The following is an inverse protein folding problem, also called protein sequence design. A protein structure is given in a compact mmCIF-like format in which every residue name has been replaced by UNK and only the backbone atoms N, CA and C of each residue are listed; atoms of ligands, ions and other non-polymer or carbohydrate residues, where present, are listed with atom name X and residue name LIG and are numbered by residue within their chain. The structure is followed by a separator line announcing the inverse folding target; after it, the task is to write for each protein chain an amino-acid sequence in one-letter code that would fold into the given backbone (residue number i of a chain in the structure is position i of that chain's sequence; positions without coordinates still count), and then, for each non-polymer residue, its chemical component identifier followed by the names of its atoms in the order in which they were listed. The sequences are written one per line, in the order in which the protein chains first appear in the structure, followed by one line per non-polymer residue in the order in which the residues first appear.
data_IF_601887823806
#
_entry.id   IF_601887823806
#
_cell.length_a   1.000
_cell.length_b   1.000
_cell.length_c   1.000
_cell.angle_alpha   90.00
_cell.angle_beta   90.00
_cell.angle_gamma   90.00
#
_symmetry.space_group_name_H-M   'P 1'
#
loop_
_entity.id
_entity.type
_entity.pdbx_description
1 polymer ?
#
# COMPACT_ATOMS: atom_id res chain seq x y z
N UNK A 1 4.69 2.92 52.21
CA UNK A 1 4.41 2.26 50.55
C UNK A 1 3.58 3.53 50.17
N UNK A 2 3.75 3.94 48.84
CA UNK A 2 3.83 4.65 47.84
C UNK A 2 4.49 5.88 47.47
N UNK A 3 5.60 4.92 46.20
CA UNK A 3 5.71 5.92 45.47
C UNK A 3 6.02 5.75 44.30
N UNK A 4 6.31 6.38 43.42
CA UNK A 4 5.85 6.66 41.57
C UNK A 4 4.80 6.47 40.84
N UNK A 5 3.41 7.39 41.40
CA UNK A 5 2.22 7.69 40.70
C UNK A 5 3.55 8.79 39.36
N UNK A 6 3.68 8.64 38.16
CA UNK A 6 3.93 9.23 37.11
C UNK A 6 3.10 10.31 36.75
N UNK A 7 3.51 11.53 37.08
CA UNK A 7 2.36 12.00 36.58
C UNK A 7 2.96 12.84 35.00
N UNK A 8 2.09 12.48 33.76
CA UNK A 8 1.77 13.29 32.84
C UNK A 8 2.49 13.83 32.12
N UNK A 9 3.34 12.61 31.54
CA UNK A 9 3.81 12.57 29.88
C UNK A 9 2.53 12.65 29.21
N UNK A 10 2.14 13.18 28.19
CA UNK A 10 0.69 12.90 27.32
C UNK A 10 1.46 11.48 26.31
N UNK A 11 0.41 10.69 26.58
CA UNK A 11 0.85 9.32 25.65
C UNK A 11 0.69 9.58 24.42
N UNK A 12 2.05 9.02 23.86
CA UNK A 12 1.89 9.43 22.39
C UNK A 12 1.25 8.65 21.33
N UNK A 13 0.03 8.96 20.91
CA UNK A 13 -0.52 8.40 19.94
C UNK A 13 0.20 7.44 18.97
N UNK A 14 0.53 5.94 18.80
CA UNK A 14 1.27 4.89 18.35
C UNK A 14 1.00 5.27 17.04
N UNK A 15 1.73 5.00 16.09
CA UNK A 15 1.30 5.15 14.63
C UNK A 15 1.28 3.82 13.84
N UNK A 16 0.02 3.78 12.84
CA UNK A 16 -0.88 3.21 12.26
C UNK A 16 -0.26 2.73 11.58
N UNK A 17 0.01 1.04 10.56
CA UNK A 17 1.12 1.10 9.35
C UNK A 17 -0.34 0.48 8.16
N UNK A 18 -0.03 0.30 7.35
CA UNK A 18 -0.77 -0.56 6.61
C UNK A 18 -0.67 -1.78 6.41
N UNK A 19 -1.73 -2.56 5.88
CA UNK A 19 -1.57 -3.91 5.92
C UNK A 19 -1.01 -4.72 4.53
N UNK A 20 -0.54 -5.61 4.81
CA UNK A 20 -0.01 -6.56 3.30
C UNK A 20 -1.49 -6.56 2.29
N UNK A 21 -2.79 -6.75 2.24
CA UNK A 21 -3.66 -6.58 1.88
C UNK A 21 -4.32 -4.96 1.28
N UNK A 22 -3.62 -4.22 1.80
CA UNK A 22 -3.78 -2.77 1.65
C UNK A 22 -2.34 -2.26 0.78
N UNK A 23 -1.06 -2.80 0.80
CA UNK A 23 -0.32 -2.93 0.23
C UNK A 23 -0.57 -3.14 -1.65
N UNK A 24 -1.49 -4.51 -1.59
CA UNK A 24 -1.80 -5.71 -2.64
C UNK A 24 -2.70 -4.85 -3.44
N UNK A 25 -3.40 -4.01 -2.87
CA UNK A 25 -4.53 -3.45 -3.36
C UNK A 25 -4.08 -2.07 -4.40
N UNK A 26 -3.57 -1.41 -3.15
CA UNK A 26 -2.84 0.01 -3.68
C UNK A 26 -1.83 -0.24 -5.40
N UNK A 27 -0.85 -1.39 -4.80
CA UNK A 27 -0.29 -2.02 -5.98
C UNK A 27 -0.75 -2.35 -7.51
N UNK A 28 -2.28 -3.03 -7.22
CA UNK A 28 -2.79 -3.61 -8.27
C UNK A 28 -3.71 -2.47 -8.67
N UNK A 29 -4.03 -1.66 -8.30
CA UNK A 29 -4.84 0.26 -8.13
C UNK A 29 -4.17 1.01 -9.23
N UNK A 30 -2.65 1.26 -8.49
CA UNK A 30 -1.37 1.74 -9.75
C UNK A 30 -1.19 1.30 -10.57
N UNK A 31 -0.96 -0.23 -10.76
CA UNK A 31 -0.81 -0.73 -11.69
C UNK A 31 -2.02 -0.71 -13.15
N UNK A 32 -2.78 -0.68 -12.78
CA UNK A 32 -3.87 -0.29 -13.61
C UNK A 32 -3.98 0.88 -14.26
N UNK A 33 -4.10 1.49 -12.86
CA UNK A 33 -3.68 3.27 -13.57
C UNK A 33 -2.54 3.24 -14.46
N UNK A 34 -1.54 3.21 -14.51
CA UNK A 34 -0.45 2.95 -15.11
C UNK A 34 -0.56 2.63 -16.53
N UNK A 35 -1.09 1.24 -17.06
CA UNK A 35 -1.25 0.43 -18.08
C UNK A 35 -2.31 1.45 -18.93
N UNK A 36 -3.32 1.51 -18.12
CA UNK A 36 -4.41 2.62 -18.73
C UNK A 36 -3.77 4.22 -19.47
N UNK A 37 -2.66 4.58 -18.52
CA UNK A 37 -2.58 5.65 -19.03
C UNK A 37 -1.00 5.90 -19.66
N UNK A 38 -0.36 4.73 -19.86
CA UNK A 38 0.83 5.00 -20.00
C UNK A 38 1.74 6.07 -18.90
N UNK A 39 1.51 6.36 -18.11
CA UNK A 39 2.31 6.98 -17.16
C UNK A 39 2.66 6.38 -15.41
N UNK A 40 3.51 6.54 -15.12
CA UNK A 40 3.71 6.24 -13.86
C UNK A 40 3.19 6.77 -12.76
N UNK A 41 2.51 6.12 -11.71
CA UNK A 41 1.98 6.91 -10.79
C UNK A 41 3.34 6.82 -9.71
N UNK A 42 2.78 7.73 -8.92
CA UNK A 42 3.73 8.09 -7.36
C UNK A 42 2.70 7.66 -6.08
N UNK A 43 1.73 8.37 -6.24
CA UNK A 43 0.63 7.76 -5.41
C UNK A 43 -0.53 7.27 -5.50
N UNK A 44 -1.06 6.21 -4.61
CA UNK A 44 -2.10 5.63 -5.20
C UNK A 44 -3.11 6.09 -3.53
N UNK A 45 -4.67 5.95 -4.27
CA UNK A 45 -5.74 5.89 -2.77
C UNK A 45 -6.24 5.05 -3.35
N UNK A 46 -6.31 3.94 -1.71
CA UNK A 46 -7.12 3.40 -2.02
C UNK A 46 -8.47 3.54 -0.79
N UNK A 47 -9.69 2.69 -0.70
CA UNK A 47 -10.92 2.88 -0.22
C UNK A 47 -10.40 1.54 1.11
N UNK A 48 -10.71 1.82 2.05
CA UNK A 48 -10.51 0.09 3.37
C UNK A 48 -11.48 -0.51 3.60
N UNK A 49 -11.63 -1.31 4.19
CA UNK A 49 -12.92 -1.99 4.40
C UNK A 49 -13.65 -1.26 5.87
N UNK A 50 -12.99 -0.06 6.60
CA UNK A 50 -13.65 0.19 7.77
C UNK A 50 -14.11 1.62 7.03
N UNK A 51 -14.03 1.88 5.88
CA UNK A 51 -14.49 2.93 5.49
C UNK A 51 -13.38 4.25 4.49
N UNK A 52 -11.88 4.19 6.10
CA UNK A 52 -11.30 5.47 5.62
C UNK A 52 -10.52 5.09 4.46
N UNK A 53 -9.88 6.23 3.65
CA UNK A 53 -9.11 6.43 2.38
C UNK A 53 -7.31 6.27 3.46
N UNK A 54 -6.62 5.40 1.90
CA UNK A 54 -5.17 5.20 2.51
C UNK A 54 -4.92 5.46 1.07
N UNK A 55 -3.39 6.57 1.58
CA UNK A 55 -2.77 7.34 0.49
C UNK A 55 -1.09 6.65 0.70
N UNK A 56 -1.35 6.03 -0.31
CA UNK A 56 -0.04 5.08 -0.61
C UNK A 56 1.45 5.36 -1.62
N UNK A 57 2.57 5.81 -1.04
CA UNK A 57 3.57 5.94 -2.05
C UNK A 57 3.39 4.53 -2.98
N UNK A 58 4.17 4.56 -4.10
CA UNK A 58 4.24 3.75 -5.51
C UNK A 58 5.68 4.02 -5.45
N UNK A 59 6.41 2.71 -5.70
CA UNK A 59 7.42 2.29 -6.13
C UNK A 59 7.78 1.45 -7.15
N UNK A 60 9.11 1.57 -8.00
CA UNK A 60 9.73 0.17 -8.71
C UNK A 60 8.04 0.53 -9.77
N UNK A 61 7.98 1.67 -10.07
CA UNK A 61 7.46 2.04 -11.29
C UNK A 61 7.49 1.22 -12.96
N UNK A 62 7.48 0.67 -13.80
CA UNK A 62 7.66 0.24 -14.80
C UNK A 62 6.80 -0.48 -16.06
N UNK A 63 6.71 0.16 -17.15
CA UNK A 63 5.65 0.15 -18.41
C UNK A 63 6.27 -0.44 -19.67
N UNK A 64 6.40 -1.33 -20.03
CA UNK A 64 6.99 -1.78 -21.30
C UNK A 64 6.33 -3.22 -21.23
N UNK A 65 6.40 -3.39 -22.97
CA UNK A 65 5.76 -4.84 -23.63
C UNK A 65 4.54 -4.92 -23.49
N UNK A 66 3.32 -4.15 -23.10
CA UNK A 66 2.36 -4.11 -22.55
C UNK A 66 1.36 -4.36 -21.46
N UNK A 67 2.77 -4.39 -20.81
CA UNK A 67 2.43 -4.82 -19.12
C UNK A 67 3.00 -3.41 -18.26
N UNK A 68 2.05 -3.57 -17.32
CA UNK A 68 2.73 -2.15 -15.97
C UNK A 68 3.05 -2.99 -14.83
N UNK A 69 3.76 -2.90 -14.20
CA UNK A 69 4.07 -3.30 -13.25
C UNK A 69 4.89 -1.98 -12.18
N UNK A 70 4.50 -2.22 -10.75
CA UNK A 70 4.91 -1.70 -9.48
C UNK A 70 5.17 -2.04 -8.18
N UNK A 71 5.46 -1.64 -7.39
CA UNK A 71 5.08 -2.09 -5.66
C UNK A 71 4.54 -0.91 -4.80
N UNK A 72 4.16 -1.35 -3.60
CA UNK A 72 3.73 -0.89 -2.41
C UNK A 72 4.98 -1.58 -1.28
N UNK A 73 5.44 -0.57 -0.64
CA UNK A 73 6.23 -1.21 0.01
C UNK A 73 5.46 -0.87 1.80
N UNK A 74 5.73 -2.29 2.07
CA UNK A 74 4.68 -2.25 3.73
C UNK A 74 5.47 -1.27 4.49
N UNK A 75 4.54 -0.76 5.19
CA UNK A 75 5.20 0.07 6.64
C UNK A 75 3.98 -0.12 7.83
N UNK A 76 4.74 -0.93 8.89
CA UNK A 76 4.05 -1.47 9.81
C UNK A 76 3.70 -0.47 11.18
N UNK A 77 4.06 0.46 10.85
CA UNK A 77 4.05 1.54 12.17
C UNK A 77 4.87 1.30 13.32
N UNK A 78 4.29 1.14 14.33
CA UNK A 78 4.94 0.78 15.96
C UNK A 78 4.74 -0.46 16.21
N UNK A 79 4.42 -1.56 15.10
CA UNK A 79 3.98 -2.71 15.28
C UNK A 79 5.29 -3.75 15.19
N UNK A 80 5.55 -4.81 15.88
CA UNK A 80 6.93 -5.30 15.53
C UNK A 80 6.33 -6.35 14.33
N UNK A 81 5.99 -6.17 13.20
CA UNK A 81 5.37 -6.91 12.21
C UNK A 81 7.02 -6.97 11.27
N UNK A 82 6.93 -8.93 11.16
CA UNK A 82 8.21 -9.57 10.54
C UNK A 82 8.11 -9.30 8.80
N UNK A 83 6.58 -8.61 8.69
CA UNK A 83 6.47 -8.27 7.15
C UNK A 83 6.47 -6.55 6.58
N UNK A 84 7.45 -6.08 7.37
CA UNK A 84 7.75 -4.51 7.43
C UNK A 84 8.49 -4.16 6.74
N UNK A 85 8.38 -3.30 5.84
CA UNK A 85 9.38 -3.14 4.77
C UNK A 85 9.85 -4.13 3.21
N UNK A 86 8.22 -5.14 3.51
CA UNK A 86 8.36 -6.22 2.54
C UNK A 86 7.66 -5.22 0.97
N UNK A 87 8.28 -5.25 -0.37
CA UNK A 87 7.55 -5.03 -1.53
C UNK A 87 6.49 -5.69 -2.22
N UNK A 88 5.60 -5.40 -2.08
CA UNK A 88 4.48 -5.63 -2.46
C UNK A 88 4.20 -5.32 -4.09
N UNK A 89 4.31 -6.53 -4.84
CA UNK A 89 4.41 -5.93 -6.06
C UNK A 89 3.22 -6.33 -6.87
N UNK A 90 2.44 -5.47 -7.86
CA UNK A 90 1.68 -5.94 -8.86
C UNK A 90 2.03 -5.95 -10.02
N UNK A 91 1.38 -6.86 -11.04
CA UNK A 91 1.76 -6.67 -12.64
C UNK A 91 0.45 -6.79 -13.51
N UNK A 92 -0.03 -6.04 -14.72
CA UNK A 92 -0.78 -5.81 -14.98
C UNK A 92 -0.93 -5.47 -16.61
N UNK A 93 -1.61 -6.15 -17.41
CA UNK A 93 -2.19 -6.49 -19.00
C UNK A 93 -3.31 -6.21 -19.70
N UNK A 94 -3.27 -5.53 -20.11
CA UNK A 94 -4.70 -5.61 -20.95
C UNK A 94 -5.17 -6.85 -21.58
N UNK A 95 -6.54 -7.08 -21.47
CA UNK A 95 -7.28 -7.87 -22.29
C UNK A 95 -7.46 -7.64 -23.29
N UNK A 96 -7.80 -8.27 -24.79
CA UNK A 96 -8.89 -8.07 -25.67
C UNK A 96 -10.12 -8.29 -25.25
N UNK A 97 -10.44 -8.85 -24.29
CA UNK A 97 -11.93 -8.49 -24.31
C UNK A 97 -12.75 -8.09 -22.57
N UNK A 98 -13.74 -7.62 -22.57
CA UNK A 98 -14.19 -7.11 -20.87
C UNK A 98 -14.43 -8.45 -19.73
N UNK A 99 -12.94 -8.34 -19.37
CA UNK A 99 -13.24 -9.73 -18.31
C UNK A 99 -11.73 -8.82 -17.55
N UNK A 100 -11.74 -9.22 -15.63
CA UNK A 100 -10.93 -9.54 -14.91
C UNK A 100 -10.04 -10.44 -14.71
N UNK A 101 -8.78 -10.94 -14.61
CA UNK A 101 -8.42 -12.05 -14.73
C UNK A 101 -7.49 -12.03 -13.22
N UNK A 102 -7.17 -12.60 -12.33
CA UNK A 102 -6.27 -12.60 -10.99
C UNK A 102 -5.63 -13.93 -11.32
N UNK A 103 -4.66 -13.76 -11.27
CA UNK A 103 -3.80 -14.78 -11.38
C UNK A 103 -2.66 -14.96 -9.95
#
# INVERSE_FOLDING_TARGET
MDKFRDEGAPVQKLRKGYTTGSCAAGAAKAAVYMICTGMPLEWVTIDTPDGSQLTLPVTDCRIEAGIARCSIVKDAGDDPDVTDGIKVFAETCLLDRADVVIE
#
